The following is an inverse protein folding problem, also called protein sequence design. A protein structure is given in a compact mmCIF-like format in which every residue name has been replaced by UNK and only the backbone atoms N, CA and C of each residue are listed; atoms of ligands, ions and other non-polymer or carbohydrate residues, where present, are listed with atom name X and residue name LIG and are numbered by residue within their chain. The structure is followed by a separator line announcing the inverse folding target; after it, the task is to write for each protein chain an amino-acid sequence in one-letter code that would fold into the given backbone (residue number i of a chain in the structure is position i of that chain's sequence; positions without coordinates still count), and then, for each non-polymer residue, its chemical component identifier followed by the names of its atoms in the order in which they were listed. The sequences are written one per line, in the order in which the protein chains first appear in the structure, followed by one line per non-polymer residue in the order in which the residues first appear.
data_IF_448615043106
#
_entry.id   IF_448615043106
#
_cell.length_a   1.000
_cell.length_b   1.000
_cell.length_c   1.000
_cell.angle_alpha   90.00
_cell.angle_beta   90.00
_cell.angle_gamma   90.00
#
_symmetry.space_group_name_H-M   'P 1'
#
loop_
_entity.id
_entity.type
_entity.pdbx_description
1 polymer ?
#
# COMPACT_ATOMS: atom_id res chain seq x y z
N UNK A 1 20.81 -12.93 -26.78
CA UNK A 1 20.45 -13.20 -25.36
C UNK A 1 19.43 -12.11 -24.76
N UNK A 2 19.38 -11.36 -24.90
CA UNK A 2 18.32 -10.31 -24.38
C UNK A 2 17.01 -11.31 -24.61
N UNK A 3 15.92 -11.60 -23.22
CA UNK A 3 14.87 -11.96 -23.33
C UNK A 3 13.86 -10.81 -23.83
N UNK A 4 13.57 -10.65 -25.02
CA UNK A 4 13.16 -8.97 -25.16
C UNK A 4 11.54 -8.76 -24.96
N UNK A 5 10.54 -10.02 -24.81
CA UNK A 5 9.54 -9.49 -23.77
C UNK A 5 9.81 -9.83 -22.39
N UNK A 6 11.48 -9.99 -21.42
CA UNK A 6 11.28 -9.88 -20.06
C UNK A 6 11.39 -8.15 -20.20
N UNK A 7 12.25 -7.73 -20.93
CA UNK A 7 12.40 -6.44 -20.93
C UNK A 7 11.56 -5.21 -21.44
N UNK A 8 10.45 -5.55 -22.39
CA UNK A 8 9.29 -4.79 -22.29
C UNK A 8 8.24 -5.14 -21.30
N UNK A 9 8.60 -5.99 -20.55
CA UNK A 9 7.46 -5.63 -19.10
C UNK A 9 7.73 -4.80 -18.39
N UNK A 10 8.80 -4.40 -18.62
CA UNK A 10 9.34 -3.47 -17.66
C UNK A 10 9.74 -1.96 -18.06
N UNK A 11 10.26 -2.23 -19.20
CA UNK A 11 10.47 -0.82 -20.00
C UNK A 11 9.63 -0.04 -21.00
N UNK A 12 8.76 -1.27 -21.47
CA UNK A 12 8.05 -1.12 -22.81
C UNK A 12 7.04 0.14 -22.25
N UNK A 13 6.38 0.33 -23.88
CA UNK A 13 5.50 1.59 -23.62
C UNK A 13 4.23 1.26 -24.96
N UNK A 14 3.04 1.48 -24.00
CA UNK A 14 1.87 1.16 -25.24
C UNK A 14 1.42 2.67 -25.51
N UNK A 15 2.23 2.96 -26.49
CA UNK A 15 2.07 4.96 -26.94
C UNK A 15 2.91 5.27 -26.11
N UNK A 16 2.46 6.40 -25.04
CA UNK A 16 2.83 7.53 -24.73
C UNK A 16 3.06 6.76 -23.14
N UNK A 17 2.46 5.80 -22.11
CA UNK A 17 2.00 5.18 -21.19
C UNK A 17 3.22 3.65 -21.22
N UNK A 18 4.03 4.16 -19.80
CA UNK A 18 4.84 3.15 -19.65
C UNK A 18 3.54 1.29 -18.96
N UNK A 19 4.31 0.47 -19.51
CA UNK A 19 3.34 -0.50 -19.04
C UNK A 19 3.34 -0.97 -17.49
N UNK A 20 4.41 -0.66 -16.55
CA UNK A 20 3.95 -0.88 -15.04
C UNK A 20 3.17 0.12 -14.79
N UNK A 21 2.89 1.13 -15.04
CA UNK A 21 1.74 2.53 -14.77
C UNK A 21 0.14 1.84 -15.28
N UNK A 22 -0.01 1.00 -16.34
CA UNK A 22 -0.94 0.31 -17.04
C UNK A 22 -0.86 -0.74 -16.22
N UNK A 23 -0.20 -1.49 -15.79
CA UNK A 23 -0.40 -2.79 -14.58
C UNK A 23 -1.18 -2.05 -13.30
N UNK A 24 -0.31 -1.06 -12.77
CA UNK A 24 -1.25 -0.60 -11.50
C UNK A 24 -2.41 0.17 -11.59
N UNK A 25 -3.10 0.55 -12.66
CA UNK A 25 -4.02 1.18 -12.80
C UNK A 25 -5.42 -0.06 -12.90
N UNK A 26 -4.59 -1.02 -13.73
CA UNK A 26 -5.61 -2.07 -14.18
C UNK A 26 -5.67 -3.02 -12.16
N UNK A 27 -4.84 -2.98 -11.28
CA UNK A 27 -4.69 -3.68 -10.45
C UNK A 27 -5.49 -2.85 -9.46
N UNK A 28 -5.38 -1.72 -9.29
CA UNK A 28 -6.11 -0.55 -8.94
C UNK A 28 -7.72 -0.95 -9.26
N UNK A 29 -8.29 -1.30 -10.21
CA UNK A 29 -8.97 -1.18 -10.73
C UNK A 29 -10.03 -2.72 -10.15
N UNK A 30 -9.47 -3.67 -10.43
CA UNK A 30 -9.85 -4.92 -9.65
C UNK A 30 -9.85 -4.92 -8.10
N UNK A 31 -9.02 -4.50 -7.52
CA UNK A 31 -8.86 -4.54 -6.33
C UNK A 31 -9.86 -3.51 -5.05
N UNK A 32 -9.86 -2.18 -6.22
CA UNK A 32 -11.09 -1.35 -5.89
C UNK A 32 -11.94 -2.10 -6.24
N UNK A 33 -12.75 -3.20 -7.28
CA UNK A 33 -13.72 -3.41 -7.52
C UNK A 33 -14.07 -4.99 -6.54
N UNK A 34 -13.44 -5.75 -6.02
CA UNK A 34 -13.14 -6.33 -5.45
C UNK A 34 -13.23 -5.95 -3.83
N UNK A 35 -12.61 -5.03 -2.97
CA UNK A 35 -12.79 -4.68 -2.73
C UNK A 35 -14.47 -3.97 -1.72
N UNK A 36 -15.20 -3.19 -3.09
CA UNK A 36 -16.32 -2.34 -3.00
C UNK A 36 -17.89 -3.63 -3.72
N UNK A 37 -17.29 -3.84 -4.10
CA UNK A 37 -18.74 -5.05 -4.97
C UNK A 37 -18.49 -6.52 -4.44
N UNK A 38 -17.15 -7.16 -3.80
CA UNK A 38 -17.62 -8.64 -3.45
C UNK A 38 -17.71 -9.02 -1.72
N UNK A 39 -18.09 -9.83 -1.66
CA UNK A 39 -18.15 -10.34 -0.28
C UNK A 39 -17.06 -10.74 0.57
N UNK A 40 -15.54 -11.05 -0.07
CA UNK A 40 -14.15 -10.78 0.10
C UNK A 40 -13.98 -9.34 0.75
N UNK A 41 -14.40 -8.25 0.53
CA UNK A 41 -14.31 -6.76 1.14
C UNK A 41 -14.59 -6.13 2.30
N UNK A 42 -16.03 -7.12 2.09
CA UNK A 42 -16.86 -6.61 3.23
C UNK A 42 -16.38 -7.81 4.49
N UNK A 43 -15.50 -9.14 4.15
CA UNK A 43 -15.43 -10.37 5.02
C UNK A 43 -13.83 -9.02 5.94
N UNK A 44 -12.68 -8.38 4.84
CA UNK A 44 -11.67 -8.19 5.16
C UNK A 44 -11.97 -6.91 6.12
N UNK A 45 -12.97 -6.09 5.94
CA UNK A 45 -13.26 -5.07 6.59
C UNK A 45 -13.97 -5.13 7.83
N UNK A 46 -14.37 -6.38 7.88
CA UNK A 46 -15.25 -6.71 9.39
C UNK A 46 -14.41 -7.09 10.50
N UNK A 47 -13.01 -8.28 9.71
CA UNK A 47 -12.49 -8.90 10.16
C UNK A 47 -11.48 -7.89 10.34
N UNK A 48 -10.97 -6.52 9.95
CA UNK A 48 -10.35 -5.42 10.40
C UNK A 48 -10.49 -4.87 11.62
N UNK A 49 -11.73 -4.57 11.80
CA UNK A 49 -12.51 -3.56 12.72
C UNK A 49 -12.42 -4.26 13.57
N UNK A 50 -13.18 -5.79 14.10
CA UNK A 50 -12.78 -6.32 15.49
C UNK A 50 -13.11 -8.19 15.08
N UNK A 51 -11.81 -8.92 15.25
CA UNK A 51 -11.37 -10.19 14.62
C UNK A 51 -12.25 -11.22 15.55
N UNK A 52 -12.95 -10.84 16.48
CA UNK A 52 -13.44 -11.59 18.08
C UNK A 52 -15.02 -11.56 17.32
N UNK A 53 -15.68 -10.29 17.45
CA UNK A 53 -16.90 -10.05 16.55
C UNK A 53 -16.87 -10.87 15.13
N UNK A 54 -16.08 -10.52 14.51
CA UNK A 54 -16.31 -11.26 12.90
C UNK A 54 -16.62 -12.69 12.95
N UNK A 55 -15.65 -13.65 14.22
CA UNK A 55 -15.37 -15.01 14.79
C UNK A 55 -16.75 -15.34 15.27
N UNK A 56 -17.16 -14.63 15.62
CA UNK A 56 -18.66 -14.87 16.67
C UNK A 56 -19.66 -15.22 15.26
N UNK A 57 -19.86 -13.88 14.45
CA UNK A 57 -20.36 -13.72 13.25
C UNK A 57 -20.61 -15.03 12.13
N UNK A 58 -19.84 -15.59 12.78
CA UNK A 58 -19.49 -17.48 11.55
C UNK A 58 -18.36 -16.50 10.62
N UNK A 59 -17.44 -15.65 10.26
CA UNK A 59 -16.83 -15.75 9.40
C UNK A 59 -15.41 -16.30 9.67
N UNK A 60 -15.23 -16.72 8.37
CA UNK A 60 -13.92 -17.92 8.41
C UNK A 60 -12.50 -16.93 8.40
N UNK A 61 -12.50 -16.16 9.39
CA UNK A 61 -11.31 -15.27 9.99
C UNK A 61 -9.93 -16.04 9.68
N UNK A 62 -9.47 -17.16 9.59
CA UNK A 62 -8.65 -17.79 9.38
C UNK A 62 -8.07 -17.63 8.27
N UNK A 63 -8.91 -18.64 7.02
CA UNK A 63 -9.20 -18.46 5.78
C UNK A 63 -8.87 -16.84 4.80
N UNK A 64 -9.65 -16.39 5.52
CA UNK A 64 -9.42 -14.90 4.61
C UNK A 64 -8.37 -14.03 5.49
N UNK A 65 -7.83 -14.37 6.27
CA UNK A 65 -6.25 -14.04 6.75
C UNK A 65 -5.29 -14.84 5.90
N UNK A 66 -5.22 -15.85 5.18
CA UNK A 66 -4.48 -16.72 4.76
C UNK A 66 -4.41 -16.20 3.42
N UNK A 67 -5.83 -16.11 2.84
CA UNK A 67 -6.11 -15.38 1.19
C UNK A 67 -5.21 -14.01 1.18
N UNK A 68 -5.44 -13.23 1.96
CA UNK A 68 -4.71 -11.76 2.36
C UNK A 68 -3.40 -11.60 2.11
N UNK A 69 -2.78 -12.96 2.62
CA UNK A 69 -1.16 -12.97 2.95
C UNK A 69 -0.98 -13.21 1.52
N UNK A 70 -1.70 -14.44 1.18
CA UNK A 70 -0.85 -15.06 -0.72
C UNK A 70 -1.66 -13.84 -1.87
N UNK A 71 -2.21 -13.24 -1.33
CA UNK A 71 -2.84 -12.04 -1.99
C UNK A 71 -1.46 -11.15 -2.19
N UNK A 72 -1.11 -11.18 -1.02
CA UNK A 72 -0.50 -10.00 -0.72
C UNK A 72 0.95 -10.17 -1.90
N UNK A 73 1.37 -11.49 -1.36
CA UNK A 73 2.48 -11.77 -1.73
C UNK A 73 2.77 -12.40 -3.48
N UNK A 74 1.68 -12.38 -3.81
CA UNK A 74 1.57 -12.82 -5.09
C UNK A 74 1.83 -11.13 -5.79
N UNK A 75 1.00 -10.17 -5.45
CA UNK A 75 1.47 -8.71 -5.49
C UNK A 75 3.27 -8.28 -5.54
N UNK A 76 3.36 -8.84 -4.43
CA UNK A 76 4.76 -8.13 -4.11
C UNK A 76 5.88 -8.96 -5.50
N UNK A 77 5.34 -10.54 -5.52
CA UNK A 77 6.51 -10.99 -6.83
C UNK A 77 6.36 -10.42 -8.21
N UNK A 78 5.09 -9.70 -8.39
CA UNK A 78 4.87 -9.01 -9.32
C UNK A 78 5.33 -7.93 -9.68
N UNK A 79 5.63 -7.43 -8.36
CA UNK A 79 6.77 -5.88 -8.39
C UNK A 79 7.66 -6.22 -8.65
N UNK A 80 8.79 -7.25 -8.08
CA UNK A 80 9.32 -7.35 -7.59
C UNK A 80 9.96 -7.50 -9.52
N UNK A 81 8.83 -8.91 -10.07
CA UNK A 81 9.75 -8.91 -11.13
C UNK A 81 9.41 -7.80 -12.21
N UNK A 82 8.52 -6.94 -12.53
CA UNK A 82 8.59 -5.62 -12.60
C UNK A 82 9.57 -5.25 -12.61
N UNK A 83 10.44 -4.48 -11.14
CA UNK A 83 11.62 -3.83 -11.06
C UNK A 83 12.92 -4.50 -11.44
N UNK A 84 12.97 -6.15 -11.56
CA UNK A 84 14.27 -6.51 -11.90
C UNK A 84 14.19 -6.10 -13.31
N UNK A 85 12.96 -6.46 -13.93
CA UNK A 85 13.00 -5.89 -15.81
C UNK A 85 13.52 -4.59 -15.54
N UNK A 86 12.81 -4.12 -15.34
CA UNK A 86 13.39 -2.31 -15.44
C UNK A 86 14.88 -2.14 -14.96
N UNK A 87 15.42 -2.90 -14.31
CA UNK A 87 17.19 -2.76 -13.82
C UNK A 87 17.54 -3.47 -14.82
N UNK A 88 17.07 -4.50 -15.58
CA UNK A 88 17.87 -5.56 -16.25
C UNK A 88 18.90 -6.45 -15.33
N UNK A 89 18.76 -6.23 -14.08
CA UNK A 89 19.09 -7.14 -13.19
C UNK A 89 18.56 -7.28 -11.82
N UNK A 90 18.96 -8.89 -11.24
CA UNK A 90 18.30 -9.00 -10.34
C UNK A 90 19.50 -8.37 -8.71
N UNK A 91 19.39 -7.17 -8.72
CA UNK A 91 19.94 -6.40 -7.66
C UNK A 91 19.21 -6.82 -6.00
N UNK A 92 19.53 -7.81 -4.99
CA UNK A 92 19.27 -7.66 -3.98
C UNK A 92 19.21 -6.50 -2.96
N UNK A 93 19.55 -5.56 -3.21
CA UNK A 93 19.52 -4.07 -2.53
C UNK A 93 18.49 -3.04 -2.84
N UNK A 94 17.81 -3.78 -3.91
CA UNK A 94 16.72 -2.92 -5.01
C UNK A 94 15.54 -1.95 -4.19
N UNK A 95 15.01 -3.53 -3.16
CA UNK A 95 13.56 -3.22 -2.20
C UNK A 95 14.05 -2.72 -1.14
N UNK A 96 15.04 -2.55 -0.43
CA UNK A 96 15.47 -2.28 1.08
C UNK A 96 14.62 -0.92 1.27
N UNK A 97 14.18 -0.97 2.09
CA UNK A 97 13.21 -0.24 2.97
C UNK A 97 11.65 0.45 2.59
N UNK A 98 11.78 -0.62 1.53
CA UNK A 98 10.20 -0.37 0.51
C UNK A 98 8.73 -0.66 1.60
N UNK A 99 9.39 -1.84 2.60
CA UNK A 99 7.81 -2.07 3.37
C UNK A 99 7.85 -1.27 4.18
N UNK A 100 8.63 -0.31 5.01
CA UNK A 100 8.49 0.64 5.97
C UNK A 100 7.77 2.29 4.85
N UNK A 101 8.38 2.12 3.62
CA UNK A 101 7.96 3.25 2.89
C UNK A 101 6.48 3.18 2.40
N UNK A 102 6.52 2.18 2.50
CA UNK A 102 5.10 1.25 2.06
C UNK A 102 3.76 1.59 2.83
N UNK A 103 4.18 1.20 4.04
CA UNK A 103 3.27 1.54 5.29
C UNK A 103 3.12 2.80 5.69
N UNK A 104 4.07 3.45 5.29
CA UNK A 104 4.41 5.15 6.01
C UNK A 104 2.98 5.59 4.84
N UNK A 105 2.92 5.29 3.45
CA UNK A 105 2.42 5.92 2.25
C UNK A 105 0.79 5.47 3.07
N UNK A 106 0.58 4.26 3.19
CA UNK A 106 -1.14 3.83 3.21
C UNK A 106 -1.43 4.25 4.52
N UNK A 107 -0.99 4.91 5.64
CA UNK A 107 -1.18 5.46 7.08
C UNK A 107 -1.58 7.12 6.65
N UNK A 108 -0.22 7.50 5.86
CA UNK A 108 -0.73 8.97 5.55
C UNK A 108 -1.92 9.29 4.61
N UNK A 109 -2.16 7.62 3.30
CA UNK A 109 -3.44 7.69 3.01
C UNK A 109 -5.05 7.71 4.08
N UNK A 110 -4.48 6.90 4.85
CA UNK A 110 -5.82 6.98 6.06
C UNK A 110 -5.90 6.01 6.53
N UNK A 111 -5.31 4.89 5.94
CA UNK A 111 -5.64 3.58 6.48
C UNK A 111 -5.43 3.14 8.25
N UNK A 112 -6.05 2.49 8.87
CA UNK A 112 -5.67 2.39 10.02
C UNK A 112 -4.75 1.53 10.32
N UNK A 113 -3.31 1.64 11.31
CA UNK A 113 -2.71 0.94 11.36
C UNK A 113 -3.63 -0.54 12.20
N UNK A 114 -4.65 -0.17 12.91
CA UNK A 114 -5.18 -1.31 14.06
C UNK A 114 -6.32 -1.79 12.86
N UNK A 115 -6.47 -1.89 11.90
CA UNK A 115 -7.47 -2.45 10.67
C UNK A 115 -9.00 -1.73 10.68
N UNK A 116 -10.04 -2.04 10.17
CA UNK A 116 -11.06 -2.12 10.03
C UNK A 116 -11.68 -0.30 9.39
N UNK A 117 -10.44 0.09 9.00
CA UNK A 117 -10.83 1.53 8.65
C UNK A 117 -9.97 2.04 7.65
N UNK A 118 -10.19 2.42 6.09
CA UNK A 118 -9.27 3.16 5.09
C UNK A 118 -10.04 2.59 3.35
N UNK A 119 -9.41 3.59 2.87
CA UNK A 119 -9.75 3.20 1.44
C UNK A 119 -8.89 3.37 0.44
N UNK A 120 -9.03 2.22 -0.41
CA UNK A 120 -8.15 1.97 -1.76
C UNK A 120 -7.89 3.71 -2.41
N UNK A 121 -8.59 4.45 -2.77
CA UNK A 121 -8.61 6.01 -2.81
C UNK A 121 -7.33 6.38 -2.06
N UNK A 122 -7.90 6.63 -0.67
CA UNK A 122 -6.75 7.28 0.34
C UNK A 122 -5.05 6.73 0.22
N UNK A 123 -5.10 5.39 -0.31
CA UNK A 123 -3.58 4.45 0.00
C UNK A 123 -2.81 5.35 -1.41
N UNK A 124 -3.72 4.95 -2.55
CA UNK A 124 -3.15 5.52 -3.41
C UNK A 124 -2.74 6.63 -3.87
N UNK A 125 -3.58 7.69 -2.99
CA UNK A 125 -2.85 9.42 -2.84
C UNK A 125 -2.05 9.45 -1.77
N UNK A 126 -1.75 8.50 -0.49
CA UNK A 126 -0.73 8.59 0.23
C UNK A 126 0.69 8.18 -0.38
N UNK A 127 0.62 7.01 -1.11
CA UNK A 127 1.82 6.36 -2.37
C UNK A 127 2.47 7.36 -2.82
N UNK A 128 1.24 8.42 -3.84
CA UNK A 128 1.75 8.96 -4.33
C UNK A 128 2.45 10.63 -3.71
N UNK A 129 2.14 11.11 -2.41
CA UNK A 129 3.03 12.08 -2.22
C UNK A 129 3.99 11.71 -1.54
N UNK A 130 4.27 10.41 -0.93
CA UNK A 130 5.51 9.91 -0.67
C UNK A 130 6.64 9.49 -1.88
N UNK A 131 5.88 8.80 -2.58
CA UNK A 131 6.57 8.51 -3.79
C UNK A 131 6.79 10.14 -4.68
N UNK A 132 6.29 11.13 -4.76
CA UNK A 132 6.71 12.74 -5.15
C UNK A 132 7.75 13.03 -4.67
N UNK A 133 7.54 12.88 -2.83
CA UNK A 133 8.49 13.23 -2.03
C UNK A 133 10.44 12.89 -2.16
N UNK A 134 9.72 11.22 -2.24
CA UNK A 134 11.40 10.74 -2.69
C UNK A 134 12.02 10.90 -3.58
N UNK A 135 11.16 11.32 -5.01
CA UNK A 135 12.17 11.59 -6.04
C UNK A 135 12.08 12.96 -5.97
N UNK A 136 11.50 13.87 -5.60
CA UNK A 136 11.64 15.22 -5.00
C UNK A 136 13.38 15.23 -4.57
N UNK A 137 13.65 14.54 -3.71
CA UNK A 137 14.94 14.62 -2.81
C UNK A 137 15.68 13.96 -3.63
N UNK A 138 15.69 13.10 -4.37
CA UNK A 138 16.54 12.68 -5.52
C UNK A 138 17.06 13.81 -6.23
N UNK A 139 15.97 14.46 -6.69
CA UNK A 139 16.71 15.59 -7.88
C UNK A 139 17.10 16.84 -7.45
N UNK A 140 16.64 16.67 -6.13
CA UNK A 140 17.51 17.80 -5.25
C UNK A 140 18.92 17.56 -5.03
N UNK A 141 19.43 15.90 -5.56
CA UNK A 141 20.78 15.63 -5.43
C UNK A 141 21.22 15.93 -3.91
N UNK A 142 20.10 15.12 -3.16
CA UNK A 142 20.02 14.97 -1.74
C UNK A 142 20.77 13.63 -1.34
N UNK A 143 21.86 13.19 -0.48
CA UNK A 143 22.72 12.27 0.07
C UNK A 143 21.63 11.27 0.13
N UNK A 144 21.44 10.10 0.06
CA UNK A 144 20.84 9.15 0.37
C UNK A 144 20.41 8.39 2.38
N UNK A 145 21.44 9.28 2.52
CA UNK A 145 21.43 9.04 4.16
C UNK A 145 20.30 10.08 4.34
N UNK A 146 19.44 11.21 3.85
CA UNK A 146 18.84 12.40 4.15
C UNK A 146 17.29 11.80 3.74
N UNK A 147 17.86 10.94 2.66
CA UNK A 147 15.98 10.03 2.18
C UNK A 147 15.91 9.31 3.27
N UNK A 148 16.90 8.58 4.00
CA UNK A 148 16.07 7.60 5.28
C UNK A 148 15.68 8.21 6.31
N UNK A 149 16.22 9.44 6.56
CA UNK A 149 16.26 10.16 7.33
C UNK A 149 14.70 10.66 7.41
N UNK A 150 14.21 11.06 5.91
CA UNK A 150 13.30 12.04 5.69
C UNK A 150 12.13 10.45 5.54
N UNK A 151 11.89 9.80 4.72
CA UNK A 151 11.37 8.37 5.30
C UNK A 151 11.08 7.99 6.59
N UNK A 152 11.44 8.07 7.79
CA UNK A 152 11.80 7.85 9.04
C UNK A 152 10.96 8.82 9.66
N UNK A 153 11.24 10.56 9.29
CA UNK A 153 10.21 11.76 10.00
C UNK A 153 8.90 11.16 9.63
N UNK A 154 8.44 10.58 8.36
CA UNK A 154 7.32 10.73 7.30
C UNK A 154 6.71 9.58 8.01
N UNK A 155 6.91 8.39 8.77
CA UNK A 155 6.84 7.37 9.22
C UNK A 155 6.51 7.70 10.70
N UNK A 156 7.07 8.51 11.10
CA UNK A 156 6.71 9.33 12.61
C UNK A 156 5.69 10.05 12.32
N UNK A 157 5.76 10.72 11.21
CA UNK A 157 4.07 11.71 11.53
C UNK A 157 3.08 11.19 11.12
N UNK A 158 3.02 10.11 10.26
CA UNK A 158 1.72 9.26 9.91
C UNK A 158 1.15 8.75 10.80
N UNK A 159 2.03 7.83 11.88
CA UNK A 159 1.45 7.00 13.30
C UNK A 159 0.99 8.41 13.90
N UNK A 160 1.72 9.27 14.50
CA UNK A 160 1.07 10.21 15.36
C UNK A 160 -0.25 10.72 14.68
N UNK A 161 -0.54 11.16 13.46
CA UNK A 161 -1.86 11.34 12.90
C UNK A 161 -2.71 10.10 13.03
N UNK A 162 -2.80 9.10 12.49
CA UNK A 162 -3.17 8.31 13.01
C UNK A 162 -3.66 8.00 14.28
N UNK A 163 -2.38 7.85 15.16
CA UNK A 163 -3.12 8.04 16.32
C UNK A 163 -3.97 9.23 17.31
N UNK A 164 -3.62 10.02 16.38
CA UNK A 164 -5.02 11.39 16.89
C UNK A 164 -6.05 11.63 16.40
N UNK A 165 -6.55 10.83 15.13
CA UNK A 165 -7.71 10.54 14.87
C UNK A 165 -8.15 9.41 15.01
N UNK A 166 -7.75 8.70 16.01
CA UNK A 166 -8.60 7.42 16.59
C UNK A 166 -9.03 8.26 17.90
N UNK A 167 -8.55 8.87 18.54
CA UNK A 167 -9.00 9.70 19.40
C UNK A 167 -9.75 10.33 19.54
N UNK A 168 -9.72 11.70 18.37
CA UNK A 168 -11.43 12.68 18.26
C UNK A 168 -12.25 11.43 18.16
N UNK A 169 -12.49 10.62 17.31
CA UNK A 169 -13.49 10.14 17.43
C UNK A 169 -14.19 9.24 18.36
N UNK A 170 -13.03 8.37 19.01
CA UNK A 170 -13.56 7.93 20.65
C UNK A 170 -14.38 9.20 20.89
N UNK A 171 -13.70 10.69 21.50
CA UNK A 171 -14.00 11.69 21.87
C UNK A 171 -15.51 12.26 21.53
N UNK A 172 -15.72 11.96 20.40
CA UNK A 172 -17.20 12.54 19.79
C UNK A 172 -18.12 11.06 20.39
N UNK A 173 -17.84 10.20 20.35
CA UNK A 173 -18.83 9.31 20.59
C UNK A 173 -19.43 9.19 22.33
N UNK A 174 -18.07 9.49 23.20
CA UNK A 174 -18.06 10.06 24.60
C UNK A 174 -18.90 10.88 24.90
N UNK A 175 -18.80 11.92 23.88
CA UNK A 175 -19.46 14.00 24.03
C UNK A 175 -20.83 13.14 24.67
N UNK A 176 -21.42 13.54 25.89
CA UNK A 176 -22.76 13.24 26.20
C UNK A 176 -23.72 14.26 25.32
N UNK A 177 -24.83 14.12 24.51
CA UNK A 177 -25.56 14.79 24.19
C UNK A 177 -26.23 15.72 24.60
N UNK A 178 -26.07 17.28 24.19
CA UNK A 178 -26.39 17.91 24.47
C UNK A 178 -27.99 18.51 24.07
#
# INVERSE_FOLDING_TARGET
GKVEGFIEVGTGHLGPIPIPVLVTFVLLGLFYYVLHHTILGRYIYAIGGNIQAARLAGLAVDRTRVLVFVLGGVLAALSAFILASRLNSGQPNAGLGFELQVIAAVILGGISLTGGVGTLGGAFIGILILTVLSNGLVLLNVSSFYHDIARGAVIILAVYLDTRRKQSLLRRLLAPPT
#
